data_IF_157846651407
#
_entry.id   IF_157846651407
#
_cell.length_a   1.000
_cell.length_b   1.000
_cell.length_c   1.000
_cell.angle_alpha   90.00
_cell.angle_beta   90.00
_cell.angle_gamma   90.00
#
_symmetry.space_group_name_H-M   'P 1'
#
loop_
_entity.id
_entity.type
_entity.pdbx_description
1 polymer ?
#
# COMPACT_ATOMS: atom_id res chain seq x y z
N UNK A 1 -17.00 33.50 25.47
CA UNK A 1 -16.45 32.03 25.42
C UNK A 1 -17.40 31.75 26.09
N UNK A 2 -18.09 30.56 25.91
CA UNK A 2 -19.03 29.93 26.35
C UNK A 2 -19.05 28.52 27.06
N UNK A 3 -19.04 28.92 28.78
CA UNK A 3 -18.78 27.46 29.73
C UNK A 3 -19.16 26.36 29.49
N UNK A 4 -18.62 25.28 28.92
CA UNK A 4 -19.61 24.01 28.85
C UNK A 4 -19.69 23.45 29.95
N UNK A 5 -18.22 23.09 30.89
CA UNK A 5 -18.59 22.38 31.82
C UNK A 5 -18.14 23.36 33.09
N UNK A 6 -18.69 23.41 34.19
CA UNK A 6 -17.91 24.09 35.08
C UNK A 6 -16.89 23.60 36.17
N UNK A 7 -15.94 23.65 35.84
CA UNK A 7 -15.34 22.56 37.39
C UNK A 7 -14.96 23.80 38.60
N UNK A 8 -15.46 22.99 39.44
CA UNK A 8 -14.86 23.74 40.73
C UNK A 8 -12.79 24.12 40.43
N UNK A 9 -12.70 25.04 41.33
CA UNK A 9 -11.03 25.14 41.11
C UNK A 9 -10.62 23.90 41.97
N UNK A 10 -11.57 23.49 43.15
CA UNK A 10 -10.89 21.87 43.77
C UNK A 10 -10.81 20.74 43.04
N UNK A 11 -11.06 20.80 41.87
CA UNK A 11 -11.00 19.33 41.03
C UNK A 11 -9.66 20.21 39.67
N UNK A 12 -8.62 19.21 40.13
CA UNK A 12 -7.34 19.42 39.97
C UNK A 12 -7.13 18.60 38.45
N UNK A 13 -8.15 17.81 38.06
CA UNK A 13 -8.22 16.96 37.01
C UNK A 13 -7.89 17.68 36.12
N UNK A 14 -7.12 17.01 34.67
CA UNK A 14 -7.26 17.92 33.05
C UNK A 14 -8.47 16.95 32.43
N UNK A 15 -9.43 18.25 32.13
CA UNK A 15 -10.69 17.87 31.26
C UNK A 15 -10.34 17.71 29.95
N UNK A 16 -10.72 16.94 28.89
CA UNK A 16 -10.98 17.58 27.50
C UNK A 16 -12.71 17.29 26.87
N UNK A 17 -12.36 18.40 26.37
CA UNK A 17 -13.67 19.04 25.45
C UNK A 17 -12.99 18.74 24.25
N UNK A 18 -13.90 18.17 23.37
CA UNK A 18 -13.79 18.06 22.17
C UNK A 18 -15.14 18.60 20.84
N UNK A 19 -15.09 19.07 19.88
CA UNK A 19 -16.22 19.63 19.12
C UNK A 19 -15.94 19.35 17.91
N UNK A 20 -17.22 18.61 17.23
CA UNK A 20 -17.25 18.45 16.34
C UNK A 20 -18.15 19.26 15.48
N UNK A 21 -17.95 20.11 14.68
CA UNK A 21 -19.34 21.03 13.37
C UNK A 21 -18.97 21.04 12.00
N UNK A 22 -20.34 20.99 11.73
CA UNK A 22 -19.88 20.86 10.19
C UNK A 22 -21.04 20.77 9.10
N UNK A 23 -21.07 20.73 7.93
CA UNK A 23 -22.42 20.48 7.48
C UNK A 23 -22.05 19.76 5.82
N UNK A 24 -23.02 19.01 5.53
CA UNK A 24 -22.72 17.71 4.37
C UNK A 24 -23.77 18.29 3.48
N UNK A 25 -23.31 18.74 2.17
CA UNK A 25 -23.37 19.16 1.02
C UNK A 25 -23.29 18.09 -0.45
N UNK A 26 -24.25 18.00 -1.25
CA UNK A 26 -24.37 17.24 -2.40
C UNK A 26 -23.78 18.52 -3.67
N UNK A 27 -23.30 17.94 -4.31
CA UNK A 27 -22.82 19.11 -5.70
C UNK A 27 -24.28 18.53 -6.55
N UNK A 28 -24.89 19.47 -7.44
CA UNK A 28 -25.85 19.56 -8.27
C UNK A 28 -25.09 19.68 -9.75
N UNK A 29 -25.88 19.50 -10.35
CA UNK A 29 -25.28 19.60 -12.11
C UNK A 29 -24.99 20.81 -12.49
N UNK A 30 -25.30 21.93 -12.24
CA UNK A 30 -25.09 23.44 -12.80
C UNK A 30 -23.85 23.71 -11.73
N UNK A 31 -23.40 22.75 -10.76
CA UNK A 31 -22.08 23.51 -10.09
C UNK A 31 -22.63 23.68 -8.89
N UNK A 32 -23.75 24.12 -8.45
CA UNK A 32 -24.01 24.96 -7.23
C UNK A 32 -24.49 23.79 -5.95
N UNK A 33 -24.33 24.04 -4.84
CA UNK A 33 -24.51 23.04 -3.70
C UNK A 33 -25.56 22.97 -3.03
N UNK A 34 -25.92 21.75 -2.68
CA UNK A 34 -27.28 21.67 -1.68
C UNK A 34 -27.06 21.07 -0.41
N UNK A 35 -27.42 21.70 0.74
CA UNK A 35 -27.12 21.34 2.02
C UNK A 35 -27.98 19.69 2.16
N UNK A 36 -27.61 18.97 2.89
CA UNK A 36 -28.14 17.67 3.04
C UNK A 36 -28.34 17.45 4.82
N UNK A 37 -27.38 17.98 5.55
CA UNK A 37 -27.09 17.67 6.74
C UNK A 37 -26.21 18.48 7.72
N UNK A 38 -26.27 18.06 8.59
CA UNK A 38 -25.45 19.26 9.90
C UNK A 38 -25.13 18.43 10.67
N UNK A 39 -24.02 18.73 11.56
CA UNK A 39 -23.69 18.68 12.71
C UNK A 39 -22.61 19.92 13.82
N UNK A 40 -23.37 19.22 15.33
CA UNK A 40 -22.58 20.08 15.85
C UNK A 40 -23.00 19.26 17.52
N UNK A 41 -21.21 18.51 17.48
CA UNK A 41 -21.58 17.51 18.75
C UNK A 41 -20.15 17.65 19.10
N UNK A 42 -20.65 17.38 20.88
CA UNK A 42 -19.76 17.75 21.95
C UNK A 42 -19.56 16.65 22.18
N UNK A 43 -18.14 16.30 23.03
CA UNK A 43 -17.53 14.86 23.83
C UNK A 43 -17.16 15.62 24.96
N UNK A 44 -16.65 14.73 26.23
CA UNK A 44 -16.04 15.09 27.12
C UNK A 44 -15.30 14.26 27.65
N UNK A 45 -14.50 14.47 28.51
CA UNK A 45 -13.44 12.99 28.43
C UNK A 45 -13.55 12.09 27.89
N UNK A 46 -13.80 11.94 26.35
CA UNK A 46 -13.78 10.77 24.93
C UNK A 46 -14.97 10.23 25.47
N UNK A 47 -16.04 11.13 25.78
CA UNK A 47 -17.49 10.25 25.86
C UNK A 47 -18.25 11.37 25.67
N UNK A 48 -19.53 10.88 24.56
CA UNK A 48 -20.68 11.56 24.15
C UNK A 48 -21.03 12.26 25.20
N UNK A 49 -21.59 13.57 24.64
CA UNK A 49 -21.98 14.46 26.19
C UNK A 49 -23.14 15.51 25.44
N UNK A 50 -23.24 16.45 24.29
CA UNK A 50 -24.13 17.06 23.67
C UNK A 50 -24.28 16.99 22.14
N UNK A 51 -25.45 17.51 21.90
CA UNK A 51 -25.84 17.24 20.53
C UNK A 51 -26.86 18.37 19.90
N UNK A 52 -26.49 18.82 18.54
CA UNK A 52 -27.67 19.91 18.45
C UNK A 52 -28.56 18.94 17.46
N UNK A 53 -29.52 19.48 17.99
CA UNK A 53 -30.88 18.59 16.48
C UNK A 53 -30.97 19.75 16.06
N UNK A 54 -30.91 19.34 14.55
CA UNK A 54 -31.16 20.24 13.39
C UNK A 54 -32.68 20.51 13.18
N UNK A 55 -33.29 19.18 13.18
CA UNK A 55 -34.62 19.14 12.96
C UNK A 55 -35.91 19.82 13.83
N UNK A 56 -35.32 19.91 14.89
CA UNK A 56 -36.52 20.98 16.64
C UNK A 56 -35.37 22.19 16.79
N UNK A 57 -34.06 21.96 16.26
CA UNK A 57 -33.55 23.26 16.62
C UNK A 57 -33.53 23.55 18.53
N UNK A 58 -32.75 22.46 18.62
CA UNK A 58 -32.39 21.85 20.39
C UNK A 58 -31.26 21.14 20.29
N UNK A 59 -31.15 21.51 21.39
CA UNK A 59 -29.49 20.68 22.47
C UNK A 59 -30.31 19.15 22.98
N UNK A 60 -29.90 18.05 22.39
CA UNK A 60 -29.72 17.17 23.08
C UNK A 60 -28.93 16.88 24.25
N UNK A 61 -28.90 16.03 25.34
CA UNK A 61 -28.01 15.73 26.65
C UNK A 61 -27.70 13.96 26.13
N UNK A 62 -26.48 13.75 25.93
CA UNK A 62 -26.31 12.71 25.32
C UNK A 62 -26.24 11.53 26.96
N UNK A 63 -25.49 12.58 28.28
CA UNK A 63 -25.74 11.38 29.19
C UNK A 63 -26.00 12.80 30.05
N UNK A 64 -26.44 12.38 31.83
CA UNK A 64 -26.64 13.23 32.78
C UNK A 64 -25.77 14.21 33.03
N UNK A 65 -24.44 14.17 33.27
CA UNK A 65 -23.83 15.54 33.39
C UNK A 65 -23.93 16.55 32.51
N UNK A 66 -24.93 16.37 30.94
CA UNK A 66 -24.94 17.29 30.08
C UNK A 66 -26.42 18.08 30.25
N UNK A 67 -27.50 17.25 30.73
CA UNK A 67 -28.84 17.71 31.12
C UNK A 67 -28.75 19.36 31.87
N UNK A 68 -28.07 20.00 32.46
CA UNK A 68 -28.37 21.33 33.07
C UNK A 68 -27.47 22.20 32.17
N UNK A 69 -26.85 21.90 31.00
CA UNK A 69 -26.29 22.89 29.96
C UNK A 69 -27.29 22.57 28.84
N UNK A 70 -28.12 21.49 28.67
CA UNK A 70 -28.90 21.41 27.62
C UNK A 70 -30.02 22.46 27.91
N UNK A 71 -30.55 21.82 29.11
CA UNK A 71 -31.66 23.47 29.53
C UNK A 71 -30.88 24.84 29.28
N UNK A 72 -30.20 25.23 30.00
CA UNK A 72 -29.65 26.42 29.46
C UNK A 72 -29.30 27.13 28.10
N UNK A 73 -28.88 26.00 27.18
CA UNK A 73 -28.63 26.37 25.71
C UNK A 73 -29.48 26.36 25.01
N UNK A 74 -30.52 25.63 25.29
CA UNK A 74 -31.93 25.60 24.71
C UNK A 74 -32.71 26.85 24.78
N UNK A 75 -32.80 27.36 26.24
CA UNK A 75 -33.29 29.08 26.59
C UNK A 75 -32.41 30.06 25.88
N UNK A 76 -31.43 29.79 25.34
CA UNK A 76 -30.10 30.76 24.70
C UNK A 76 -30.44 30.58 22.89
N UNK A 77 -31.73 31.54 22.79
CA UNK A 77 -31.74 31.72 21.51
C UNK A 77 -30.61 32.23 20.41
N UNK A 78 -29.82 33.24 21.15
CA UNK A 78 -28.98 33.33 20.16
C UNK A 78 -27.75 32.42 19.90
N UNK A 79 -27.16 31.78 21.12
CA UNK A 79 -26.42 30.54 20.80
C UNK A 79 -27.38 29.60 19.58
N UNK A 80 -28.52 29.10 19.63
CA UNK A 80 -29.21 28.30 18.51
C UNK A 80 -29.07 28.89 17.55
N UNK A 81 -29.55 30.38 17.13
CA UNK A 81 -29.55 30.72 16.00
C UNK A 81 -27.60 31.11 14.91
N UNK A 82 -27.08 31.39 15.78
CA UNK A 82 -25.42 31.26 15.69
C UNK A 82 -24.90 29.81 15.06
N UNK A 83 -25.92 28.58 15.62
CA UNK A 83 -25.32 27.22 15.93
C UNK A 83 -25.88 26.85 14.44
N UNK A 84 -27.12 27.54 14.46
CA UNK A 84 -27.91 27.58 12.69
C UNK A 84 -27.10 27.95 11.55
N UNK A 85 -26.87 29.13 12.06
CA UNK A 85 -26.49 30.38 10.51
C UNK A 85 -24.94 29.58 10.02
N UNK A 86 -24.26 28.75 11.34
CA UNK A 86 -22.95 28.77 11.08
C UNK A 86 -23.24 26.95 10.13
N UNK A 87 -24.14 26.12 10.44
CA UNK A 87 -24.47 25.41 10.08
C UNK A 87 -25.01 25.02 8.53
N UNK A 88 -25.62 25.97 8.41
CA UNK A 88 -26.58 26.08 7.19
C UNK A 88 -26.13 27.02 6.25
N UNK A 89 -25.33 28.15 6.41
CA UNK A 89 -25.01 28.90 5.59
C UNK A 89 -23.51 29.24 5.58
N UNK A 90 -22.59 29.57 6.65
CA UNK A 90 -21.44 29.72 6.57
C UNK A 90 -20.63 28.49 6.17
N UNK A 91 -21.13 26.96 6.74
CA UNK A 91 -20.21 25.94 5.98
C UNK A 91 -20.35 25.65 4.85
N UNK A 92 -21.63 25.62 4.34
CA UNK A 92 -21.88 25.74 3.13
C UNK A 92 -21.52 26.32 2.27
N UNK A 93 -21.55 27.93 2.32
CA UNK A 93 -20.29 28.47 1.47
C UNK A 93 -19.03 28.29 1.93
N UNK A 94 -18.28 27.76 2.65
CA UNK A 94 -17.05 27.31 2.75
C UNK A 94 -16.78 25.78 1.93
N UNK A 95 -18.02 24.97 1.97
CA UNK A 95 -17.87 23.71 1.32
C UNK A 95 -18.42 24.20 -0.18
N UNK A 96 -19.09 25.01 -0.90
CA UNK A 96 -19.13 25.36 -2.15
C UNK A 96 -17.67 25.93 -2.89
N UNK A 97 -17.11 26.90 -2.13
CA UNK A 97 -15.70 27.00 -2.22
C UNK A 97 -14.43 26.25 -2.52
N UNK A 98 -14.74 25.30 -1.43
CA UNK A 98 -13.37 24.22 -1.52
C UNK A 98 -13.75 23.31 -2.51
N UNK A 99 -15.04 23.02 -2.82
CA UNK A 99 -15.58 21.81 -3.43
C UNK A 99 -14.99 22.27 -5.32
N UNK A 100 -14.75 23.48 -5.54
CA UNK A 100 -14.26 24.35 -6.81
C UNK A 100 -12.54 24.13 -6.84
N UNK A 101 -12.05 23.72 -5.81
CA UNK A 101 -10.47 23.71 -5.39
C UNK A 101 -10.18 22.07 -5.77
N UNK A 102 -11.38 21.24 -5.24
CA UNK A 102 -11.57 19.77 -4.97
C UNK A 102 -11.71 18.75 -6.02
N UNK A 103 -12.12 19.86 -7.39
CA UNK A 103 -12.49 18.98 -8.61
C UNK A 103 -10.99 18.58 -9.34
N UNK A 104 -9.54 19.45 -8.95
CA UNK A 104 -8.47 19.19 -9.76
C UNK A 104 -7.73 18.10 -8.42
N UNK A 105 -7.80 17.72 -7.35
CA UNK A 105 -6.93 17.27 -6.37
C UNK A 105 -7.88 16.24 -5.75
N UNK A 106 -8.83 15.55 -5.24
CA UNK A 106 -9.20 14.61 -4.53
C UNK A 106 -10.38 13.59 -5.47
N UNK A 107 -10.89 14.12 -6.64
CA UNK A 107 -12.20 13.20 -7.33
C UNK A 107 -11.38 12.35 -7.67
N UNK A 108 -10.08 11.96 -7.56
CA UNK A 108 -9.55 11.03 -8.29
C UNK A 108 -8.12 10.39 -7.53
N UNK A 109 -8.21 10.81 -6.04
CA UNK A 109 -6.98 10.19 -5.13
C UNK A 109 -7.60 8.45 -4.36
N UNK A 110 -8.80 8.08 -4.95
CA UNK A 110 -8.85 6.71 -4.65
C UNK A 110 -7.98 5.81 -4.83
N UNK A 111 -7.15 4.90 -4.47
CA UNK A 111 -5.89 3.93 -4.39
C UNK A 111 -7.20 2.64 -4.12
N UNK A 112 -7.19 2.11 -5.50
CA UNK A 112 -8.13 0.41 -5.30
C UNK A 112 -6.61 -0.49 -5.42
N UNK A 113 -7.04 -1.40 -4.38
CA UNK A 113 -6.23 -2.66 -4.58
C UNK A 113 -6.90 -3.60 -4.52
N UNK A 114 -6.65 -4.42 -5.80
CA UNK A 114 -7.31 -5.90 -5.69
C UNK A 114 -6.77 -7.19 -6.21
N UNK A 115 -6.58 -8.21 -5.25
CA UNK A 115 -6.11 -9.40 -5.52
C UNK A 115 -6.48 -10.46 -6.90
N UNK A 116 -6.01 -11.01 -7.29
CA UNK A 116 -6.69 -12.12 -8.42
C UNK A 116 -6.15 -13.22 -8.16
N UNK A 117 -6.95 -13.91 -8.64
CA UNK A 117 -6.07 -15.60 -8.70
C UNK A 117 -6.39 -16.32 -10.14
N UNK A 118 -5.30 -16.35 -10.95
CA UNK A 118 -5.42 -16.21 -12.60
C UNK A 118 -6.52 -15.58 -13.14
N UNK A 119 -7.32 -15.77 -13.41
CA UNK A 119 -8.68 -14.73 -14.49
C UNK A 119 -9.33 -14.16 -13.30
N UNK A 120 -9.79 -14.56 -12.11
CA UNK A 120 -10.76 -14.16 -11.10
C UNK A 120 -10.36 -13.36 -10.25
N UNK A 121 -11.08 -12.50 -9.83
CA UNK A 121 -10.53 -11.65 -8.56
C UNK A 121 -10.84 -12.46 -7.34
N UNK A 122 -10.43 -12.60 -6.35
CA UNK A 122 -10.25 -12.70 -5.10
C UNK A 122 -11.24 -12.04 -4.08
N UNK A 123 -12.25 -12.86 -3.60
CA UNK A 123 -13.03 -11.42 -2.15
C UNK A 123 -13.24 -12.34 -1.30
N UNK A 124 -13.08 -13.56 -1.10
CA UNK A 124 -12.88 -14.15 0.31
C UNK A 124 -11.64 -14.10 1.01
N UNK A 125 -11.50 -13.81 2.35
CA UNK A 125 -10.35 -14.57 3.39
C UNK A 125 -9.55 -13.34 3.17
N UNK A 126 -10.02 -12.16 2.76
CA UNK A 126 -9.16 -10.97 2.24
C UNK A 126 -9.33 -9.97 3.53
N UNK A 127 -7.74 -9.63 3.98
CA UNK A 127 -7.23 -8.50 5.11
C UNK A 127 -6.99 -7.48 4.63
N UNK A 128 -7.35 -6.39 4.96
CA UNK A 128 -7.23 -5.08 4.72
C UNK A 128 -7.17 -4.49 5.86
N UNK A 129 -6.00 -3.18 5.63
CA UNK A 129 -5.51 -2.38 6.96
C UNK A 129 -6.16 -1.10 6.68
N UNK A 130 -7.21 -0.75 5.85
CA UNK A 130 -7.77 0.49 4.88
C UNK A 130 -6.75 1.55 4.50
N UNK A 131 -7.12 2.65 4.25
CA UNK A 131 -6.40 3.56 4.30
C UNK A 131 -5.73 4.27 5.46
N UNK A 132 -4.81 4.60 5.36
CA UNK A 132 -3.81 5.39 6.95
C UNK A 132 -3.18 6.56 6.23
N UNK A 133 -3.09 7.48 7.09
CA UNK A 133 -2.02 8.25 6.85
C UNK A 133 -0.45 8.48 7.23
N UNK A 134 0.03 8.87 6.33
CA UNK A 134 1.66 9.41 6.81
C UNK A 134 1.58 10.87 6.92
N UNK A 135 3.28 10.64 8.71
CA UNK A 135 2.76 12.28 9.02
C UNK A 135 3.44 13.35 7.97
N UNK A 136 3.60 13.03 6.66
CA UNK A 136 4.02 13.49 5.60
C UNK A 136 3.18 14.18 4.51
N UNK A 137 1.84 13.67 4.83
CA UNK A 137 0.18 14.11 3.93
C UNK A 137 -0.13 12.53 2.97
N UNK A 138 1.12 11.71 2.79
CA UNK A 138 0.84 10.65 1.77
C UNK A 138 0.11 9.84 2.80
N UNK A 139 -0.64 8.73 1.91
CA UNK A 139 -1.19 7.27 2.33
C UNK A 139 -0.81 6.15 2.42
N UNK A 140 -1.23 5.25 2.93
CA UNK A 140 -0.48 3.62 3.24
C UNK A 140 -1.74 3.04 3.34
N UNK A 141 -2.19 1.07 2.18
CA UNK A 141 -2.87 0.82 2.08
C UNK A 141 -2.46 -0.81 1.86
N UNK A 142 -2.35 -1.25 2.79
CA UNK A 142 -1.94 -3.37 2.31
C UNK A 142 -3.16 -3.89 2.52
N UNK A 143 -3.14 -4.97 1.96
CA UNK A 143 -4.08 -6.22 1.64
C UNK A 143 -3.31 -6.86 1.47
N UNK A 144 -3.60 -8.67 2.05
CA UNK A 144 -3.00 -9.78 1.98
C UNK A 144 -4.56 -10.87 1.85
N UNK A 145 -3.98 -12.00 0.94
CA UNK A 145 -4.78 -13.08 1.04
C UNK A 145 -3.78 -14.66 2.15
N UNK A 146 -4.23 -15.31 2.46
CA UNK A 146 -3.55 -16.36 3.16
C UNK A 146 -3.88 -17.89 1.50
N UNK A 147 -2.93 -18.05 1.52
CA UNK A 147 -2.87 -18.72 -0.33
C UNK A 147 -2.36 -20.34 0.57
N UNK A 148 -2.84 -21.55 0.51
CA UNK A 148 -2.53 -22.50 0.61
C UNK A 148 -1.23 -23.25 -0.11
N UNK A 149 -0.47 -23.72 0.44
CA UNK A 149 0.73 -24.36 -0.24
C UNK A 149 0.54 -24.92 -1.54
N UNK A 150 -0.55 -25.60 -1.35
CA UNK A 150 -0.88 -26.58 -2.88
C UNK A 150 -1.95 -25.98 -3.77
N UNK A 151 -2.03 -24.35 -3.83
CA UNK A 151 -2.43 -23.42 -4.83
C UNK A 151 -0.85 -23.45 -6.08
N UNK A 152 -0.70 -23.46 -6.74
CA UNK A 152 -0.41 -23.03 -7.99
C UNK A 152 -0.87 -22.35 -8.69
N UNK A 153 -1.83 -21.40 -8.62
CA UNK A 153 -2.65 -20.97 -9.63
C UNK A 153 -1.22 -18.94 -9.42
N UNK A 154 -1.59 -18.46 -10.40
CA UNK A 154 -0.72 -16.76 -10.21
C UNK A 154 -1.85 -16.59 -9.48
N UNK A 155 -0.92 -16.17 -9.01
CA UNK A 155 -1.83 -14.49 -7.87
C UNK A 155 -1.28 -13.16 -8.78
N UNK A 156 -1.98 -12.05 -8.26
CA UNK A 156 -1.84 -10.74 -8.86
C UNK A 156 -2.29 -9.76 -7.89
N UNK A 157 -1.76 -8.62 -7.93
CA UNK A 157 -2.48 -7.87 -7.02
C UNK A 157 -2.19 -6.47 -7.90
N UNK A 158 -3.30 -5.99 -8.30
CA UNK A 158 -3.55 -4.74 -9.25
C UNK A 158 -4.12 -3.08 -8.33
N UNK A 159 -3.37 -2.66 -8.47
CA UNK A 159 -2.91 -1.62 -8.22
C UNK A 159 -3.54 -0.22 -8.93
N UNK A 160 -4.39 0.62 -8.59
CA UNK A 160 -5.06 1.21 -9.85
C UNK A 160 -5.29 2.47 -8.86
N UNK A 161 -4.66 3.94 -9.32
CA UNK A 161 -4.77 5.17 -8.91
C UNK A 161 -5.15 6.01 -10.14
N UNK A 162 -4.94 7.40 -9.91
CA UNK A 162 -5.69 8.06 -11.33
C UNK A 162 -4.06 8.39 -11.46
N UNK A 163 -2.73 9.02 -10.22
CA UNK A 163 -1.53 9.14 -10.96
C UNK A 163 -0.76 8.29 -11.67
N UNK A 164 -1.31 7.01 -11.96
CA UNK A 164 -1.20 5.72 -13.13
C UNK A 164 -1.33 5.93 -14.32
N UNK A 165 -1.25 5.81 -15.44
CA UNK A 165 -1.80 5.77 -16.87
C UNK A 165 -1.95 4.57 -16.71
N UNK A 166 -1.44 3.27 -16.22
CA UNK A 166 -1.74 2.25 -16.46
C UNK A 166 -2.25 1.47 -14.84
N UNK A 167 -2.50 0.39 -14.66
CA UNK A 167 -2.72 -0.06 -13.50
C UNK A 167 -1.62 -0.89 -12.96
N UNK A 168 -0.83 -0.85 -12.15
CA UNK A 168 0.26 -1.53 -11.74
C UNK A 168 -0.28 -2.76 -10.93
N UNK A 169 0.38 -3.97 -12.07
CA UNK A 169 0.40 -5.13 -11.81
C UNK A 169 1.39 -6.03 -11.25
N UNK A 170 1.04 -6.48 -9.86
CA UNK A 170 2.52 -7.37 -9.00
C UNK A 170 1.86 -8.74 -9.46
N UNK A 171 2.76 -9.68 -9.77
CA UNK A 171 2.45 -11.18 -10.20
C UNK A 171 3.28 -11.78 -9.31
N UNK A 172 2.75 -12.96 -7.97
CA UNK A 172 3.31 -13.23 -7.15
C UNK A 172 3.36 -14.88 -7.91
N UNK A 173 4.67 -14.85 -8.65
CA UNK A 173 5.18 -15.96 -9.02
C UNK A 173 6.43 -16.47 -8.57
N UNK A 174 6.08 -17.60 -8.56
CA UNK A 174 7.69 -18.86 -7.57
C UNK A 174 8.56 -18.97 -8.95
N UNK A 175 9.34 -17.77 -9.30
CA UNK A 175 10.08 -17.63 -10.37
C UNK A 175 11.58 -18.33 -9.65
N UNK A 176 11.90 -18.56 -8.34
CA UNK A 176 12.81 -19.57 -8.11
C UNK A 176 13.83 -20.58 -8.37
N UNK A 177 12.76 -21.07 -9.18
CA UNK A 177 13.23 -22.55 -10.10
C UNK A 177 13.56 -22.65 -11.32
N UNK A 178 12.95 -21.66 -11.88
CA UNK A 178 13.46 -21.43 -13.63
C UNK A 178 14.68 -20.46 -13.59
N UNK A 179 15.43 -19.93 -13.18
CA UNK A 179 16.53 -19.29 -13.29
C UNK A 179 17.76 -19.95 -12.61
N UNK A 180 17.39 -20.61 -11.59
CA UNK A 180 18.29 -21.29 -11.12
C UNK A 180 18.57 -22.76 -11.92
N UNK A 181 17.40 -23.40 -12.43
CA UNK A 181 17.48 -24.11 -13.24
C UNK A 181 18.39 -24.50 -14.83
N UNK A 182 18.39 -22.57 -15.57
CA UNK A 182 19.08 -22.26 -16.43
C UNK A 182 20.64 -21.85 -16.35
N UNK A 183 20.63 -21.21 -14.67
CA UNK A 183 21.86 -21.13 -14.24
C UNK A 183 22.94 -22.45 -14.23
N UNK A 184 22.33 -23.68 -13.88
CA UNK A 184 22.64 -24.71 -13.40
C UNK A 184 23.09 -25.14 -14.31
N UNK A 185 22.48 -25.11 -15.27
CA UNK A 185 22.41 -25.65 -16.89
C UNK A 185 23.74 -25.47 -17.54
N UNK A 186 23.62 -24.35 -17.18
CA UNK A 186 24.64 -23.58 -18.47
C UNK A 186 26.33 -23.75 -17.40
N UNK A 187 25.91 -23.60 -16.13
CA UNK A 187 27.43 -24.11 -15.55
C UNK A 187 27.88 -25.42 -15.87
N UNK A 188 27.13 -26.33 -15.99
CA UNK A 188 27.45 -27.70 -15.98
C UNK A 188 28.01 -27.92 -17.70
N UNK A 189 27.10 -27.16 -18.87
CA UNK A 189 27.48 -27.01 -19.84
C UNK A 189 29.14 -26.58 -20.30
N UNK A 190 29.52 -25.93 -19.67
CA UNK A 190 30.85 -24.67 -19.50
C UNK A 190 31.71 -25.84 -18.79
N UNK A 191 31.12 -26.44 -18.18
CA UNK A 191 32.40 -27.57 -17.19
C UNK A 191 32.87 -29.01 -18.14
N UNK A 192 31.87 -29.44 -18.67
CA UNK A 192 31.68 -30.40 -19.66
C UNK A 192 32.41 -29.73 -20.93
N UNK A 193 32.00 -28.35 -21.48
CA UNK A 193 33.24 -28.11 -22.97
C UNK A 193 34.55 -28.21 -22.09
N UNK A 194 35.03 -27.89 -20.98
CA UNK A 194 36.54 -26.92 -20.72
C UNK A 194 36.88 -28.82 -20.64
N UNK A 195 36.27 -30.01 -19.79
CA UNK A 195 36.96 -30.83 -19.86
C UNK A 195 36.91 -31.61 -21.33
N UNK A 196 36.64 -31.65 -22.17
CA UNK A 196 36.33 -31.90 -23.24
C UNK A 196 37.37 -31.44 -24.40
N UNK A 197 38.00 -30.11 -24.23
CA UNK A 197 39.25 -29.10 -24.44
C UNK A 197 40.24 -29.59 -24.27
N UNK A 198 40.35 -29.88 -22.74
CA UNK A 198 41.82 -30.29 -21.97
C UNK A 198 41.61 -31.82 -22.53
N UNK A 199 40.90 -32.63 -22.18
CA UNK A 199 41.06 -34.22 -22.91
C UNK A 199 41.57 -34.09 -24.22
N UNK A 200 41.22 -33.01 -25.41
CA UNK A 200 41.90 -33.24 -26.48
C UNK A 200 43.30 -32.45 -26.73
N UNK A 201 43.18 -31.61 -25.81
CA UNK A 201 45.01 -31.01 -25.86
C UNK A 201 45.77 -32.19 -25.06
N UNK A 202 45.41 -32.67 -24.24
CA UNK A 202 46.53 -33.88 -23.63
C UNK A 202 46.22 -35.33 -24.74
N UNK A 203 45.81 -35.46 -25.59
CA UNK A 203 45.30 -36.46 -26.25
C UNK A 203 46.50 -35.83 -27.49
N UNK A 204 46.68 -34.68 -28.07
CA UNK A 204 47.39 -34.13 -29.24
C UNK A 204 48.51 -34.12 -28.54
N UNK A 205 49.10 -34.33 -27.48
CA UNK A 205 50.51 -33.56 -26.40
C UNK A 205 51.01 -35.20 -26.68
N UNK A 206 50.33 -36.29 -25.99
CA UNK A 206 50.48 -37.62 -25.80
C UNK A 206 51.28 -38.03 -27.09
N UNK A 207 49.98 -37.84 -28.33
CA UNK A 207 50.32 -38.52 -29.19
C UNK A 207 51.01 -38.00 -30.23
N UNK A 208 51.80 -36.65 -30.08
CA UNK A 208 52.90 -35.94 -30.51
C UNK A 208 54.12 -36.50 -29.64
N UNK A 209 54.17 -36.86 -28.42
CA UNK A 209 55.81 -37.18 -27.95
C UNK A 209 55.67 -38.77 -28.18
N UNK A 210 54.71 -39.52 -28.59
CA UNK A 210 54.65 -40.56 -28.84
C UNK A 210 55.32 -40.74 -30.40
N UNK A 211 54.80 -39.75 -31.28
CA UNK A 211 55.18 -39.91 -32.33
C UNK A 211 57.09 -39.76 -32.35
N UNK A 212 57.23 -38.58 -31.99
CA UNK A 212 58.53 -38.11 -31.69
C UNK A 212 59.56 -39.18 -31.01
N UNK A 213 58.73 -39.77 -30.12
CA UNK A 213 59.79 -41.01 -29.16
C UNK A 213 59.97 -42.34 -30.50
N UNK A 214 59.08 -42.74 -31.21
CA UNK A 214 58.91 -43.44 -32.17
C UNK A 214 60.25 -42.76 -33.52
N UNK A 215 59.98 -41.86 -33.96
CA UNK A 215 60.99 -40.97 -34.50
C UNK A 215 62.58 -41.22 -34.10
N UNK A 216 62.76 -41.00 -32.65
CA UNK A 216 64.09 -40.84 -31.82
C UNK A 216 64.30 -42.37 -32.27
N UNK A 217 63.79 -43.08 -31.78
CA UNK A 217 64.15 -44.54 -31.47
C UNK A 217 64.66 -45.46 -33.10
N UNK A 218 63.78 -44.74 -33.82
CA UNK A 218 64.40 -45.57 -35.41
C UNK A 218 66.18 -44.87 -35.96
N UNK A 219 66.04 -43.35 -35.43
CA UNK A 219 67.25 -42.93 -35.54
C UNK A 219 68.55 -43.36 -34.70
N UNK A 220 68.07 -43.70 -33.65
CA UNK A 220 68.72 -44.22 -32.42
C UNK A 220 69.28 -46.10 -33.00
N UNK A 221 68.45 -46.68 -33.52
CA UNK A 221 69.01 -47.91 -34.06
C UNK A 221 69.48 -48.00 -35.35
N UNK A 222 69.35 -46.98 -36.03
CA UNK A 222 70.27 -46.98 -37.60
C UNK A 222 71.76 -46.24 -36.81
N UNK A 223 71.81 -45.51 -36.07
CA UNK A 223 73.19 -45.13 -35.51
C UNK A 223 74.10 -46.03 -34.71
N UNK A 224 73.48 -47.06 -33.96
CA UNK A 224 73.84 -48.41 -33.71
C UNK A 224 74.28 -49.39 -34.73
N UNK A 225 73.71 -49.72 -35.83
CA UNK A 225 74.08 -50.09 -37.19
C UNK A 225 74.84 -49.90 -37.98
N UNK A 226 75.69 -48.77 -37.86
CA UNK A 226 76.36 -48.33 -38.48
C UNK A 226 77.92 -47.89 -37.83
N UNK A 227 78.16 -48.53 -36.30
CA UNK A 227 78.92 -48.49 -34.99
C UNK A 227 79.32 -50.08 -35.45
N UNK A 228 78.96 -51.11 -35.84
CA UNK A 228 78.85 -52.08 -35.78
C UNK A 228 79.96 -52.58 -36.81
N UNK A 229 80.02 -51.61 -38.02
CA UNK A 229 81.42 -52.03 -38.84
C UNK A 229 82.45 -51.48 -39.12
N UNK A 230 82.62 -51.00 -38.22
CA UNK A 230 84.36 -50.39 -38.23
C UNK A 230 85.31 -51.52 -37.56
#
# INVERSE_FOLDING_TARGET
MMTVMDHSQSDPDVHVLQRRRGCEVERLSDGSVKFLSGSEHYRYDGQDFLSFKLHTEQWEALNDQALSIKQRWNSNIPLKQDTLGYIKETCVDWAEELMKYEDDYIRNYYITMKIGRNRFQVREKLESTGVRPNGGGTHQLRMSVEIPESDRAEFRCFVNHRALETPIVKIWVWESLFHFGVIVGAVIGVLVLISVVVGILIYIKTHKNITAATASNQTANTATLRSSEE
#
